data_IF_423675687767
#
_entry.id   IF_423675687767
#
_cell.length_a   1.000
_cell.length_b   1.000
_cell.length_c   1.000
_cell.angle_alpha   90.00
_cell.angle_beta   90.00
_cell.angle_gamma   90.00
#
_symmetry.space_group_name_H-M   'P 1'
#
loop_
_entity.id
_entity.type
_entity.pdbx_description
1 polymer ?
#
# COMPACT_ATOMS: atom_id res chain seq x y z
N UNK A 1 7.85 -3.29 2.23
CA UNK A 1 7.88 -1.87 3.27
C UNK A 1 6.41 -1.16 3.60
N UNK A 2 6.00 -0.82 4.59
CA UNK A 2 4.71 -0.08 5.21
C UNK A 2 4.82 1.01 5.44
N UNK A 3 4.02 1.68 4.68
CA UNK A 3 3.62 3.73 4.54
C UNK A 3 2.58 3.42 5.28
N UNK A 4 2.58 4.27 6.10
CA UNK A 4 0.98 4.86 6.94
C UNK A 4 0.90 5.89 6.55
N UNK A 5 -0.43 5.97 5.74
CA UNK A 5 -1.54 7.14 5.82
C UNK A 5 -1.77 7.89 6.80
N UNK A 6 -1.79 8.88 7.20
CA UNK A 6 -2.38 10.05 8.03
C UNK A 6 -2.19 11.24 7.32
N UNK A 7 -3.27 12.02 7.39
CA UNK A 7 -3.29 13.32 7.56
C UNK A 7 -2.02 14.08 7.93
N UNK A 8 -1.26 13.90 8.97
CA UNK A 8 0.08 14.25 9.17
C UNK A 8 1.04 13.47 8.46
N UNK A 9 0.90 12.70 7.44
CA UNK A 9 2.38 11.91 6.48
C UNK A 9 2.41 12.56 5.34
N UNK A 10 1.17 13.14 4.59
CA UNK A 10 1.20 13.20 3.16
C UNK A 10 1.28 14.81 3.13
N UNK A 11 1.47 15.06 2.08
CA UNK A 11 1.56 16.73 1.62
C UNK A 11 -0.11 16.83 0.91
N UNK A 12 -0.75 15.76 0.36
CA UNK A 12 -1.89 16.35 -0.64
C UNK A 12 -2.75 15.84 0.47
N UNK A 13 -3.29 16.28 1.46
CA UNK A 13 -4.06 16.26 2.70
C UNK A 13 -5.37 16.20 1.57
N UNK A 14 -6.16 16.63 0.88
CA UNK A 14 -7.32 16.50 0.11
C UNK A 14 -7.48 15.06 -0.38
N UNK A 15 -6.30 14.05 -0.94
CA UNK A 15 -6.87 12.87 -1.00
C UNK A 15 -7.13 12.14 -0.18
N UNK A 16 -7.15 12.55 0.91
CA UNK A 16 -7.29 11.77 2.35
C UNK A 16 -8.88 11.80 2.57
N UNK A 17 -9.85 13.16 1.52
CA UNK A 17 -11.24 14.06 1.97
C UNK A 17 -12.07 13.21 1.46
N UNK A 18 -11.78 12.37 0.62
CA UNK A 18 -12.70 11.84 -0.68
C UNK A 18 -13.61 10.72 0.18
N UNK A 19 -15.15 10.87 -0.14
CA UNK A 19 -16.02 9.94 0.86
C UNK A 19 -16.36 8.60 0.05
N UNK A 20 -15.35 8.46 -1.03
CA UNK A 20 -14.85 7.15 -1.23
C UNK A 20 -13.50 7.23 -1.70
N UNK A 21 -12.27 6.73 -0.54
CA UNK A 21 -10.90 6.57 -0.97
C UNK A 21 -11.19 5.59 -2.34
N UNK A 22 -10.48 6.23 -3.23
CA UNK A 22 -10.04 5.09 -4.53
C UNK A 22 -9.70 3.93 -4.23
N UNK A 23 -10.32 3.04 -4.65
CA UNK A 23 -9.87 1.44 -4.37
C UNK A 23 -8.59 0.96 -4.63
N UNK A 24 -7.78 2.22 -4.80
CA UNK A 24 -6.52 2.20 -5.62
C UNK A 24 -5.81 3.37 -5.47
N UNK A 25 -5.19 3.76 -4.58
CA UNK A 25 -4.90 5.24 -4.24
C UNK A 25 -3.25 4.92 -5.42
N UNK A 26 -2.65 3.77 -5.35
CA UNK A 26 -1.55 3.91 -5.99
C UNK A 26 -1.55 3.90 -7.19
N UNK A 27 -2.87 3.51 -7.91
CA UNK A 27 -2.87 3.17 -9.33
C UNK A 27 -3.74 4.77 -9.85
N UNK A 28 -3.83 5.87 -8.66
CA UNK A 28 -4.83 6.69 -9.78
C UNK A 28 -4.15 8.12 -9.69
N UNK A 29 -4.32 9.13 -10.36
CA UNK A 29 -3.85 10.15 -10.23
C UNK A 29 -3.81 11.47 -9.01
N UNK A 30 -4.89 10.90 -8.47
CA UNK A 30 -4.77 11.61 -6.95
C UNK A 30 -3.52 10.77 -5.70
N UNK A 31 -2.42 10.51 -6.09
CA UNK A 31 -1.26 9.43 -5.17
C UNK A 31 -1.05 10.76 -3.97
N UNK A 32 -1.02 10.19 -2.68
CA UNK A 32 -0.72 10.43 -1.57
C UNK A 32 0.97 10.76 -1.93
N UNK A 33 1.53 12.47 -1.77
CA UNK A 33 2.60 12.71 -1.90
C UNK A 33 3.29 12.48 -0.05
N UNK A 34 4.15 12.28 -0.13
CA UNK A 34 4.34 11.87 1.18
C UNK A 34 5.47 13.22 1.89
N UNK A 35 5.24 13.75 3.04
CA UNK A 35 5.99 14.83 3.58
C UNK A 35 7.01 15.23 4.10
N UNK A 36 7.53 13.81 4.42
CA UNK A 36 9.31 14.36 4.96
C UNK A 36 10.24 12.49 4.63
N UNK A 37 9.78 12.12 3.32
CA UNK A 37 10.11 11.34 2.56
C UNK A 37 10.88 11.15 1.26
N UNK A 38 11.02 12.86 0.46
CA UNK A 38 11.18 12.89 -0.79
C UNK A 38 12.73 12.82 -1.29
N UNK A 39 13.44 12.16 -0.14
CA UNK A 39 14.43 11.54 -0.45
C UNK A 39 15.23 10.01 0.19
N UNK A 40 13.87 9.59 0.33
CA UNK A 40 13.88 7.87 1.08
C UNK A 40 14.08 7.11 0.36
N UNK A 41 14.05 5.86 0.33
CA UNK A 41 13.89 4.64 -0.37
C UNK A 41 12.19 4.36 -0.75
N UNK A 42 11.30 4.90 0.22
CA UNK A 42 10.09 5.01 -0.04
C UNK A 42 9.89 5.65 -1.21
N UNK A 43 10.12 7.16 -1.39
CA UNK A 43 9.99 7.81 -2.28
C UNK A 43 10.51 7.74 -3.37
N UNK A 44 11.65 6.79 -3.59
CA UNK A 44 12.22 6.28 -5.19
C UNK A 44 11.14 4.94 -5.36
N UNK A 45 10.87 4.16 -4.48
CA UNK A 45 9.96 3.25 -4.59
C UNK A 45 8.41 3.79 -5.57
N UNK A 46 7.88 4.71 -4.69
CA UNK A 46 6.66 5.33 -5.11
C UNK A 46 6.89 5.68 -6.60
N UNK A 47 7.43 6.44 -6.81
CA UNK A 47 8.24 7.19 -7.88
C UNK A 47 8.06 6.05 -9.12
N UNK A 48 9.15 4.79 -8.91
CA UNK A 48 8.96 3.68 -9.52
C UNK A 48 7.80 2.98 -9.75
N UNK A 49 6.68 3.17 -9.14
CA UNK A 49 5.49 2.88 -9.45
C UNK A 49 4.54 3.71 -10.30
N UNK A 50 5.30 4.86 -10.29
CA UNK A 50 4.95 5.73 -11.16
C UNK A 50 4.70 5.40 -13.00
N UNK A 51 3.52 4.72 -13.75
CA UNK A 51 3.55 4.82 -15.38
C UNK A 51 4.30 5.90 -15.56
N UNK A 52 4.00 6.57 -15.56
CA UNK A 52 4.98 7.80 -16.34
C UNK A 52 6.43 7.56 -16.05
N UNK A 53 7.02 7.76 -15.17
CA UNK A 53 7.94 7.74 -15.21
C UNK A 53 8.78 6.74 -15.26
N UNK A 54 8.20 5.21 -15.39
CA UNK A 54 8.34 4.02 -15.87
C UNK A 54 8.51 4.04 -17.22
N UNK A 55 7.36 4.51 -17.91
CA UNK A 55 7.30 4.79 -19.42
C UNK A 55 8.43 5.50 -20.14
N UNK A 56 8.72 6.64 -19.50
CA UNK A 56 9.76 7.43 -19.48
C UNK A 56 11.13 7.09 -19.56
N UNK A 57 11.50 6.34 -18.61
CA UNK A 57 12.56 5.52 -17.84
C UNK A 57 13.06 4.66 -19.45
N UNK A 58 11.59 3.73 -19.95
CA UNK A 58 11.56 3.06 -20.94
C UNK A 58 12.45 3.56 -22.39
N UNK A 59 11.33 4.64 -22.42
CA UNK A 59 11.51 5.60 -23.65
C UNK A 59 13.21 6.54 -23.70
N UNK A 60 13.73 6.42 -22.23
CA UNK A 60 14.70 7.06 -22.24
C UNK A 60 16.22 7.35 -23.15
N UNK A 61 16.26 5.88 -23.28
CA UNK A 61 17.29 4.71 -24.29
C UNK A 61 17.25 5.50 -25.41
N UNK A 62 16.37 5.86 -25.71
CA UNK A 62 15.56 6.69 -26.94
C UNK A 62 16.38 7.93 -27.42
N UNK A 63 16.43 8.62 -26.82
CA UNK A 63 17.20 10.33 -26.49
C UNK A 63 18.40 10.20 -25.38
N UNK A 64 18.60 9.19 -25.08
CA UNK A 64 20.09 9.03 -24.82
C UNK A 64 21.31 8.94 -26.13
N UNK A 65 20.64 7.71 -26.78
CA UNK A 65 21.03 7.48 -27.66
C UNK A 65 21.36 8.37 -29.27
N UNK A 66 20.46 8.95 -29.24
CA UNK A 66 20.75 10.78 -29.75
C UNK A 66 21.52 11.23 -29.50
N UNK A 67 21.63 11.66 -28.73
CA UNK A 67 23.00 12.49 -27.74
C UNK A 67 24.25 11.96 -27.47
N UNK A 68 24.29 10.46 -27.76
CA UNK A 68 25.89 9.65 -27.79
C UNK A 68 26.26 9.38 -29.03
N UNK A 69 25.27 9.20 -29.88
CA UNK A 69 25.63 8.80 -31.45
C UNK A 69 24.60 9.57 -32.19
N UNK A 70 24.86 10.58 -32.87
CA UNK A 70 23.90 10.69 -33.97
C UNK A 70 23.83 10.07 -35.17
N UNK A 71 24.69 9.01 -35.49
CA UNK A 71 24.85 8.53 -36.94
C UNK A 71 23.98 6.89 -36.81
N UNK A 72 23.57 6.41 -35.66
CA UNK A 72 22.67 5.33 -35.33
C UNK A 72 21.37 5.71 -34.93
N UNK A 73 20.90 7.01 -35.63
CA UNK A 73 19.20 7.23 -35.36
C UNK A 73 18.33 6.72 -36.14
N UNK A 74 18.75 6.37 -37.50
CA UNK A 74 18.50 5.86 -38.20
C UNK A 74 17.54 3.97 -38.28
N UNK A 75 18.52 3.61 -37.56
CA UNK A 75 18.23 2.14 -37.28
C UNK A 75 17.32 2.20 -36.26
N UNK A 76 17.77 3.07 -34.85
CA UNK A 76 17.28 2.74 -33.51
C UNK A 76 15.59 3.59 -33.58
N UNK A 77 15.11 4.47 -34.49
CA UNK A 77 13.99 5.15 -34.64
C UNK A 77 12.73 3.93 -35.24
N UNK A 78 13.45 3.10 -36.12
CA UNK A 78 12.27 1.94 -36.70
C UNK A 78 12.13 1.08 -35.63
N UNK A 79 13.24 0.57 -34.98
CA UNK A 79 12.52 -0.61 -33.91
C UNK A 79 11.22 -0.32 -32.69
N UNK A 80 11.97 1.30 -32.31
CA UNK A 80 11.40 2.09 -31.37
C UNK A 80 9.99 1.89 -30.95
N UNK A 81 9.07 1.95 -31.57
CA UNK A 81 7.60 2.05 -31.39
C UNK A 81 7.58 0.42 -31.07
N UNK A 82 8.17 -0.41 -31.76
CA UNK A 82 7.57 -2.15 -31.55
C UNK A 82 8.29 -2.53 -30.24
N UNK A 83 9.39 -2.01 -29.80
CA UNK A 83 9.90 -1.98 -28.15
C UNK A 83 9.18 -0.96 -27.28
N UNK A 84 8.88 -1.01 -27.36
CA UNK A 84 7.54 0.53 -26.69
C UNK A 84 6.34 0.09 -26.85
N UNK A 85 5.88 -1.21 -27.91
CA UNK A 85 4.57 -1.51 -28.13
C UNK A 85 4.66 -3.22 -26.92
N UNK A 86 5.98 -4.01 -27.17
CA UNK A 86 6.00 -5.20 -26.83
C UNK A 86 6.10 -5.17 -24.93
N UNK A 87 6.99 -3.56 -24.83
CA UNK A 87 7.04 -3.64 -23.31
C UNK A 87 6.07 -3.18 -22.31
N UNK A 88 4.87 -1.93 -23.23
CA UNK A 88 3.83 -1.70 -22.73
C UNK A 88 3.16 -2.45 -22.68
N UNK A 89 2.74 -4.15 -23.96
CA UNK A 89 2.01 -5.16 -23.21
C UNK A 89 2.20 -5.81 -22.64
N UNK A 90 3.98 -5.99 -21.99
CA UNK A 90 4.74 -6.73 -21.05
C UNK A 90 4.18 -6.39 -19.69
N UNK A 91 4.18 -5.08 -19.31
CA UNK A 91 4.35 -3.77 -17.94
C UNK A 91 2.71 -4.27 -17.46
N UNK A 92 1.74 -4.47 -18.30
CA UNK A 92 0.76 -4.35 -17.66
C UNK A 92 -0.52 -5.85 -17.66
N UNK A 93 -0.26 -6.64 -18.66
CA UNK A 93 -0.98 -7.75 -18.30
C UNK A 93 -0.39 -9.20 -18.23
N UNK A 94 0.41 -9.38 -18.45
CA UNK A 94 1.20 -10.97 -19.81
C UNK A 94 1.64 -12.02 -18.74
N UNK A 95 1.93 -11.32 -17.21
CA UNK A 95 2.71 -12.75 -16.48
C UNK A 95 1.43 -12.71 -15.16
N UNK A 96 0.78 -13.42 -15.67
CA UNK A 96 -0.13 -13.97 -14.67
C UNK A 96 0.83 -14.97 -13.65
N UNK A 97 0.23 -14.58 -12.19
CA UNK A 97 0.86 -15.23 -11.36
C UNK A 97 -0.28 -16.48 -10.70
N UNK A 98 0.29 -17.70 -11.51
CA UNK A 98 -0.61 -18.92 -11.90
C UNK A 98 -0.27 -19.31 -10.29
N UNK A 99 -1.07 -19.95 -9.96
CA UNK A 99 -1.70 -20.75 -8.63
C UNK A 99 -0.95 -21.65 -8.48
N UNK A 100 -0.41 -22.03 -7.65
CA UNK A 100 0.81 -23.42 -7.32
C UNK A 100 -0.32 -24.38 -6.70
N UNK A 101 -0.18 -25.39 -6.51
CA UNK A 101 -0.62 -26.32 -5.66
C UNK A 101 -0.46 -26.40 -4.62
N UNK A 102 -1.52 -26.51 -3.41
CA UNK A 102 -1.62 -25.88 -1.86
C UNK A 102 -1.72 -24.37 -1.76
N UNK A 103 -1.48 -23.22 -2.71
CA UNK A 103 -1.32 -22.21 -2.88
C UNK A 103 -2.78 -21.31 -2.22
N UNK A 104 -4.09 -22.06 -2.44
CA UNK A 104 -5.54 -21.47 -1.89
C UNK A 104 -5.40 -21.84 0.00
N UNK A 105 -5.31 -22.57 0.46
CA UNK A 105 -5.00 -22.79 2.03
C UNK A 105 -4.04 -22.19 2.49
N UNK A 106 -2.96 -21.67 1.93
CA UNK A 106 -2.00 -20.38 2.31
C UNK A 106 -2.42 -19.41 2.30
N UNK A 107 -3.56 -18.99 1.20
CA UNK A 107 -3.80 -17.87 0.53
C UNK A 107 -4.98 -17.28 1.65
N UNK A 108 -5.71 -18.42 2.55
CA UNK A 108 -6.40 -18.30 3.47
C UNK A 108 -5.95 -18.08 5.08
N UNK A 109 -5.52 -18.60 5.16
CA UNK A 109 -4.45 -18.75 6.49
C UNK A 109 -3.15 -17.19 6.09
N UNK A 110 -2.83 -16.95 5.13
CA UNK A 110 -2.32 -15.36 5.30
C UNK A 110 -3.16 -14.06 5.34
N UNK A 111 -4.57 -14.61 4.80
CA UNK A 111 -5.54 -13.09 4.75
C UNK A 111 -5.88 -13.09 6.70
N UNK A 112 -6.48 -14.68 7.17
CA UNK A 112 -6.39 -14.72 8.56
C UNK A 112 -6.18 -14.14 9.68
N UNK A 113 -4.66 -14.50 9.08
CA UNK A 113 -3.24 -13.42 10.04
C UNK A 113 -3.44 -12.30 9.79
N UNK A 114 -3.69 -11.39 8.52
CA UNK A 114 -3.80 -10.30 8.50
C UNK A 114 -4.93 -9.72 9.01
N UNK A 115 -6.47 -10.23 9.16
CA UNK A 115 -7.43 -10.12 10.05
C UNK A 115 -7.48 -9.97 11.37
N UNK A 116 -6.62 -11.24 12.17
CA UNK A 116 -6.66 -11.11 13.11
C UNK A 116 -5.55 -10.21 13.78
N UNK A 117 -4.14 -10.01 12.91
CA UNK A 117 -3.29 -8.92 13.44
C UNK A 117 -4.01 -6.84 13.12
N UNK A 118 -4.62 -7.24 11.80
CA UNK A 118 -5.36 -6.42 11.86
C UNK A 118 -6.40 -5.58 12.77
N UNK A 119 -7.22 -7.34 13.50
CA UNK A 119 -7.91 -6.22 14.56
C UNK A 119 -7.38 -6.21 16.03
N UNK A 120 -6.35 -6.63 16.23
CA UNK A 120 -5.32 -6.34 17.02
C UNK A 120 -5.07 -4.84 17.08
N UNK A 121 -4.61 -4.43 15.93
CA UNK A 121 -3.61 -3.09 15.69
C UNK A 121 -5.01 -2.14 16.19
N UNK A 122 -6.12 -2.50 15.40
CA UNK A 122 -7.30 -0.96 15.46
C UNK A 122 -7.35 -1.32 17.08
N UNK A 123 -8.26 -2.58 17.64
CA UNK A 123 -8.12 -2.63 19.54
C UNK A 123 -6.98 -1.60 19.98
N UNK A 124 -6.27 -2.30 19.71
CA UNK A 124 -5.01 -1.39 20.45
C UNK A 124 -5.00 0.36 19.91
N UNK A 125 -5.64 0.68 18.98
CA UNK A 125 -5.87 2.22 18.36
C UNK A 125 -6.81 2.34 19.12
N UNK A 126 -8.06 1.89 18.80
CA UNK A 126 -9.30 2.32 19.57
C UNK A 126 -9.16 2.34 21.18
N UNK A 127 -8.53 1.48 21.83
CA UNK A 127 -8.27 1.60 23.44
C UNK A 127 -7.23 2.86 23.77
N UNK A 128 -6.49 2.61 22.67
CA UNK A 128 -5.12 3.95 23.65
C UNK A 128 -5.92 5.32 22.97
N UNK A 129 -7.16 5.67 21.91
CA UNK A 129 -8.19 6.75 21.95
C UNK A 129 -9.40 6.82 22.85
N UNK A 130 -9.60 5.96 23.43
CA UNK A 130 -10.46 5.88 24.58
C UNK A 130 -11.45 6.26 23.24
N UNK A 131 -11.94 4.98 22.32
CA UNK A 131 -13.47 4.94 21.10
C UNK A 131 -14.15 4.39 22.20
N UNK A 132 -15.37 5.07 22.70
CA UNK A 132 -16.14 4.11 23.14
C UNK A 132 -17.21 3.27 22.34
N UNK A 133 -18.01 3.87 20.67
CA UNK A 133 -18.61 3.64 19.80
C UNK A 133 -18.02 3.55 18.56
N UNK A 134 -18.52 3.29 18.02
CA UNK A 134 -17.99 3.72 15.86
C UNK A 134 -17.52 2.60 15.49
N UNK A 135 -17.20 2.13 14.63
CA UNK A 135 -16.43 1.59 14.02
C UNK A 135 -15.54 1.66 13.20
N UNK A 136 -14.28 1.15 13.18
CA UNK A 136 -12.81 1.43 12.80
C UNK A 136 -12.98 0.76 11.59
N UNK A 137 -11.84 1.19 10.60
CA UNK A 137 -11.23 0.29 9.53
C UNK A 137 -10.16 -0.05 8.59
N UNK A 138 -9.46 -0.41 9.09
CA UNK A 138 -8.12 -0.60 8.63
C UNK A 138 -7.95 -0.86 7.07
N UNK A 139 -7.74 -0.35 5.91
CA UNK A 139 -7.39 -0.37 4.73
C UNK A 139 -5.99 -0.70 4.39
N UNK A 140 -5.54 -1.76 3.96
CA UNK A 140 -4.45 -2.10 3.76
C UNK A 140 -4.28 -2.24 2.25
N UNK A 141 -3.51 -1.67 1.38
CA UNK A 141 -3.41 -1.58 -0.23
C UNK A 141 -2.24 -1.88 -0.57
N UNK A 142 -1.98 -3.07 -1.51
CA UNK A 142 -0.78 -3.45 -2.01
C UNK A 142 -0.14 -2.67 -3.73
N UNK A 143 1.02 -2.60 -4.16
CA UNK A 143 0.94 -2.73 -5.44
C UNK A 143 1.17 -3.56 -6.11
N UNK A 144 0.38 -3.57 -7.65
CA UNK A 144 -0.41 -4.68 -8.00
C UNK A 144 0.92 -5.13 -9.00
N UNK A 145 2.16 -4.27 -9.29
CA UNK A 145 3.15 -4.81 -10.16
C UNK A 145 4.13 -5.87 -9.56
N UNK A 146 4.18 -7.23 -10.14
CA UNK A 146 4.23 -8.76 -9.64
C UNK A 146 5.62 -8.53 -9.22
N UNK A 147 6.69 -7.75 -9.95
CA UNK A 147 8.51 -8.01 -10.25
C UNK A 147 8.90 -7.16 -9.04
N UNK A 148 8.28 -5.97 -8.42
CA UNK A 148 8.78 -5.28 -7.98
C UNK A 148 8.73 -5.75 -6.28
N UNK A 149 9.16 -5.43 -5.48
CA UNK A 149 9.16 -5.56 -3.85
C UNK A 149 7.39 -4.61 -3.45
N UNK A 150 7.34 -5.33 -2.39
CA UNK A 150 5.87 -4.91 -1.91
C UNK A 150 5.99 -3.68 -1.59
N UNK A 151 5.07 -2.50 -1.73
CA UNK A 151 5.19 -1.51 -1.53
C UNK A 151 3.46 -1.71 -0.58
N UNK A 152 3.39 -0.76 0.59
CA UNK A 152 2.30 -1.62 1.14
C UNK A 152 1.49 0.05 1.82
N UNK A 153 0.67 0.57 1.51
CA UNK A 153 -0.03 1.88 2.16
C UNK A 153 -1.05 0.98 3.31
N UNK A 154 -1.33 1.72 4.37
CA UNK A 154 -1.65 1.64 5.64
C UNK A 154 -2.85 2.43 5.97
N UNK A 155 -3.85 2.58 5.73
CA UNK A 155 -4.70 3.86 6.89
C UNK A 155 -5.80 2.68 7.60
N UNK A 156 -6.23 4.01 8.47
CA UNK A 156 -7.57 3.80 9.40
C UNK A 156 -8.33 4.85 9.43
N UNK A 157 -9.84 3.93 9.06
CA UNK A 157 -11.07 5.27 9.26
C UNK A 157 -11.86 5.03 9.62
N UNK A 158 -12.02 6.04 10.64
CA UNK A 158 -13.52 6.30 11.31
C UNK A 158 -14.71 6.11 10.53
N UNK A 159 -15.86 5.37 10.74
CA UNK A 159 -17.10 5.25 10.52
C UNK A 159 -17.63 6.68 10.57
N UNK A 160 -17.59 7.43 11.50
CA UNK A 160 -18.64 8.51 12.26
C UNK A 160 -18.17 9.37 11.07
N UNK A 161 -16.73 10.09 10.59
CA UNK A 161 -16.63 11.11 9.89
C UNK A 161 -16.70 10.13 8.19
N UNK A 162 -16.18 9.22 8.24
CA UNK A 162 -15.58 8.65 7.08
C UNK A 162 -14.54 8.76 6.61
N UNK A 163 -13.48 9.61 6.99
CA UNK A 163 -12.09 10.23 7.40
C UNK A 163 -10.99 9.27 7.64
N UNK A 164 -10.17 9.68 7.14
CA UNK A 164 -8.72 8.72 7.69
C UNK A 164 -8.10 9.40 8.61
N UNK A 165 -7.96 8.74 9.94
CA UNK A 165 -7.45 9.27 11.49
C UNK A 165 -6.51 9.67 11.17
N UNK A 166 -5.95 10.82 12.02
CA UNK A 166 -4.27 11.05 12.13
C UNK A 166 -3.62 10.55 12.87
N UNK A 167 -3.27 9.26 12.52
CA UNK A 167 -2.47 8.39 13.48
C UNK A 167 -1.54 9.53 14.71
N UNK A 168 -1.41 9.02 15.70
CA UNK A 168 0.38 9.51 16.13
C UNK A 168 1.24 8.39 16.12
N UNK A 169 2.31 9.26 16.02
CA UNK A 169 3.73 8.42 15.94
C UNK A 169 3.36 6.90 16.48
N UNK A 170 2.81 6.59 17.88
CA UNK A 170 3.21 5.35 18.92
C UNK A 170 1.98 4.21 18.16
N UNK A 171 0.60 5.36 17.55
CA UNK A 171 -0.26 4.31 16.90
C UNK A 171 0.29 3.98 15.42
N UNK A 172 0.75 4.99 14.77
CA UNK A 172 2.00 4.51 13.62
C UNK A 172 3.10 3.07 13.91
N UNK A 173 3.28 3.41 14.86
CA UNK A 173 4.07 2.03 15.33
C UNK A 173 3.03 0.91 15.38
N UNK A 174 2.34 1.03 16.29
CA UNK A 174 1.32 0.35 16.16
C UNK A 174 1.06 -1.07 15.33
N UNK A 175 0.97 0.00 13.94
CA UNK A 175 1.30 -0.71 12.93
C UNK A 175 2.22 -1.21 12.16
N UNK A 176 2.91 -0.60 12.09
CA UNK A 176 4.10 -0.78 11.40
C UNK A 176 4.86 -2.59 12.11
N UNK A 177 4.56 -2.48 13.35
CA UNK A 177 5.31 -3.75 14.50
C UNK A 177 4.07 -4.35 14.17
N UNK A 178 3.03 -4.55 14.40
CA UNK A 178 2.06 -5.46 14.77
C UNK A 178 1.37 -6.22 13.11
N UNK A 179 1.44 -6.17 11.70
CA UNK A 179 0.64 -6.17 10.92
C UNK A 179 1.36 -7.45 10.42
N UNK A 180 2.88 -6.71 10.17
CA UNK A 180 3.79 -8.10 9.20
C UNK A 180 4.80 -8.78 10.08
N UNK A 181 4.84 -9.82 9.94
CA UNK A 181 5.83 -10.54 11.08
C UNK A 181 5.70 -12.02 10.52
N UNK A 182 6.36 -12.72 11.62
CA UNK A 182 6.60 -14.56 11.42
C UNK A 182 5.22 -14.77 10.82
N UNK A 183 5.38 -15.46 9.62
CA UNK A 183 3.99 -16.43 9.25
C UNK A 183 3.17 -15.29 8.51
N UNK A 184 3.32 -13.94 8.26
CA UNK A 184 2.79 -13.60 7.36
C UNK A 184 3.54 -11.96 6.94
N UNK A 185 4.06 -12.26 5.93
CA UNK A 185 5.07 -11.21 5.49
C UNK A 185 4.44 -10.38 3.92
N UNK A 186 5.33 -9.00 3.73
CA UNK A 186 4.40 -8.04 2.55
C UNK A 186 4.31 -9.06 1.55
N UNK A 187 5.30 -10.09 1.14
CA UNK A 187 5.73 -10.55 -0.02
C UNK A 187 4.21 -11.73 -0.46
N UNK A 188 4.15 -12.66 0.75
CA UNK A 188 2.75 -13.09 1.14
C UNK A 188 1.81 -12.82 0.44
N UNK A 189 1.18 -11.59 1.41
CA UNK A 189 0.09 -10.81 0.98
C UNK A 189 0.04 -10.13 -0.29
N UNK A 190 1.04 -9.73 -0.55
CA UNK A 190 1.25 -9.70 -1.89
C UNK A 190 0.71 -10.43 -3.53
N UNK A 191 1.34 -11.56 -3.12
CA UNK A 191 1.33 -13.04 -3.86
C UNK A 191 -0.41 -13.20 -3.65
N UNK A 192 -0.32 -13.47 -2.57
CA UNK A 192 -2.23 -13.56 -2.67
C UNK A 192 -2.75 -12.22 -3.29
N UNK A 193 -3.17 -11.18 -3.44
CA UNK A 193 -3.47 -9.94 -3.77
C UNK A 193 -3.34 -10.19 -5.24
N UNK A 194 -2.30 -10.58 -5.74
CA UNK A 194 -2.21 -11.05 -7.00
C UNK A 194 -3.11 -12.04 -7.78
N UNK A 195 -3.33 -13.03 -7.12
CA UNK A 195 -3.85 -14.00 -7.48
C UNK A 195 -5.30 -13.87 -7.41
N UNK A 196 -5.42 -13.26 -6.69
CA UNK A 196 -7.41 -13.03 -5.93
C UNK A 196 -7.57 -11.43 -7.12
N UNK A 197 -6.45 -10.96 -7.54
CA UNK A 197 -6.53 -9.46 -7.90
C UNK A 197 -7.65 -8.65 -7.29
N UNK A 198 -7.41 -8.42 -5.95
CA UNK A 198 -7.56 -7.52 -4.92
C UNK A 198 -6.63 -7.07 -3.93
N UNK A 199 -5.98 -6.26 -4.80
CA UNK A 199 -5.16 -5.41 -4.02
C UNK A 199 -5.17 -4.77 -2.77
N UNK A 200 -7.08 -4.39 -2.89
CA UNK A 200 -6.62 -3.68 -1.39
C UNK A 200 -7.71 -4.42 -0.26
N UNK A 201 -7.20 -4.78 1.04
CA UNK A 201 -8.03 -5.30 2.04
C UNK A 201 -8.47 -4.60 2.80
N UNK A 202 -9.96 -4.64 3.54
CA UNK A 202 -10.62 -4.17 4.33
C UNK A 202 -10.68 -5.00 5.42
N UNK A 203 -10.44 -4.58 6.81
CA UNK A 203 -10.42 -5.06 8.23
C UNK A 203 -10.88 -3.92 9.01
N UNK A 204 -12.50 -4.29 9.45
CA UNK A 204 -13.35 -3.86 10.44
C UNK A 204 -13.54 -4.50 11.66
N UNK A 205 -13.94 -3.43 12.55
CA UNK A 205 -13.59 -3.44 14.05
C UNK A 205 -14.83 -2.59 14.76
N UNK A 206 -15.59 -3.36 15.20
CA UNK A 206 -16.85 -2.32 16.09
C UNK A 206 -16.06 -2.81 17.33
N UNK A 207 -16.40 -1.32 17.88
CA UNK A 207 -15.87 -0.76 18.70
C UNK A 207 -16.67 -1.32 20.19
N UNK A 208 -17.66 -1.58 20.26
CA UNK A 208 -18.42 -2.23 21.12
C UNK A 208 -18.03 -3.61 21.02
N UNK A 209 -17.44 -4.45 20.59
CA UNK A 209 -16.85 -5.46 20.29
C UNK A 209 -15.60 -5.48 21.55
N UNK A 210 -14.77 -4.19 22.08
CA UNK A 210 -13.77 -4.85 22.52
C UNK A 210 -13.94 -4.87 24.38
N UNK A 211 -13.50 -5.50 24.74
CA UNK A 211 -13.28 -5.98 25.84
C UNK A 211 -12.81 -5.10 27.28
N UNK A 212 -13.63 -4.82 27.99
CA UNK A 212 -12.94 -3.89 29.49
C UNK A 212 -11.60 -4.03 29.48
N UNK A 213 -11.20 -5.20 29.81
CA UNK A 213 -9.71 -5.34 29.79
C UNK A 213 -8.82 -4.91 28.56
N UNK A 214 -8.79 -5.17 27.50
CA UNK A 214 -8.28 -4.83 26.23
C UNK A 214 -8.28 -2.91 26.48
N UNK A 215 -9.53 -2.20 27.13
CA UNK A 215 -9.78 -1.04 26.96
C UNK A 215 -8.58 -0.74 27.94
N UNK A 216 -8.48 -1.22 29.19
CA UNK A 216 -7.59 -1.11 30.18
C UNK A 216 -5.99 -0.81 30.34
N UNK A 217 -6.04 -2.15 29.65
CA UNK A 217 -4.94 -2.50 28.77
C UNK A 217 -4.42 -1.17 27.86
N UNK A 218 -5.14 -0.94 26.83
CA UNK A 218 -4.76 0.33 25.96
C UNK A 218 -4.40 1.60 26.78
N UNK A 219 -5.51 1.96 27.64
CA UNK A 219 -5.20 3.21 28.24
C UNK A 219 -4.04 3.79 29.38
N UNK A 220 -3.76 2.53 30.09
CA UNK A 220 -2.34 2.15 30.74
C UNK A 220 -0.84 2.64 30.32
N UNK A 221 -1.42 2.04 28.81
CA UNK A 221 -0.33 2.69 27.57
C UNK A 221 -0.10 4.03 27.54
N UNK A 222 -1.67 4.79 27.13
CA UNK A 222 -1.60 5.71 26.57
C UNK A 222 -1.19 7.08 27.71
N UNK A 223 -1.57 6.80 29.04
CA UNK A 223 -0.89 7.54 29.97
C UNK A 223 0.41 7.13 30.78
N UNK A 224 1.61 6.09 29.81
CA UNK A 224 2.66 6.08 30.38
C UNK A 224 3.77 6.58 29.20
N UNK A 225 3.00 7.75 28.39
CA UNK A 225 3.93 8.21 27.02
C UNK A 225 3.76 9.83 27.78
#
# INVERSE_FOLDING_TARGET
MIFVLAPSTILNRWTLKAPRLPKLMLAEAGRPWPRRLVLSSAFWRMTAESPILRNAAVVAPIPVAIMGAPDLVTASLALSPILLFLMLFAEGNVVPVRARAGEADNADRVLDLLRLRGRLALTRIAAGRGILQGRLTLVVEQSTLARLPPITLVSVKSAADNNVIDLTRDEQKVLRDGLFGEGLDEGALKRVNLLQKTPVREITLDVASISAHARLAGMARGTAN
#
